data_IF_212174076231
#
_entry.id   IF_212174076231
#
_cell.length_a   1.000
_cell.length_b   1.000
_cell.length_c   1.000
_cell.angle_alpha   90.00
_cell.angle_beta   90.00
_cell.angle_gamma   90.00
#
_symmetry.space_group_name_H-M   'P 1'
#
loop_
_entity.id
_entity.type
_entity.pdbx_description
1 polymer ?
#
# COMPACT_ATOMS: atom_id res chain seq x y z
N UNK A 1 32.01 76.33 -11.54
CA UNK A 1 32.15 75.71 -10.18
C UNK A 1 30.50 75.80 -9.66
N UNK A 2 29.99 74.92 -10.48
CA UNK A 2 29.84 73.19 -10.22
C UNK A 2 30.45 73.49 -8.43
N UNK A 3 29.62 72.48 -7.86
CA UNK A 3 28.98 71.26 -7.64
C UNK A 3 27.83 70.91 -6.60
N UNK A 4 26.97 71.02 -6.55
CA UNK A 4 26.26 69.42 -6.32
C UNK A 4 25.94 68.93 -5.47
N UNK A 5 24.45 68.66 -5.29
CA UNK A 5 24.14 68.17 -4.14
C UNK A 5 24.25 66.51 -3.96
N UNK A 6 24.14 66.13 -2.60
CA UNK A 6 24.65 64.44 -2.55
C UNK A 6 23.10 63.89 -1.26
N UNK A 7 21.97 63.83 -1.27
CA UNK A 7 21.27 63.18 -0.93
C UNK A 7 21.95 61.38 -0.31
N UNK A 8 22.45 61.10 0.87
CA UNK A 8 22.91 59.96 1.41
C UNK A 8 21.20 59.39 1.85
N UNK A 9 20.84 58.50 0.65
CA UNK A 9 20.16 57.45 0.88
C UNK A 9 21.53 56.39 1.75
N UNK A 10 20.73 56.30 2.97
CA UNK A 10 21.68 54.79 3.90
C UNK A 10 21.10 53.77 3.28
N UNK A 11 21.51 52.76 3.11
CA UNK A 11 21.26 51.59 2.88
C UNK A 11 19.96 50.80 3.19
N UNK A 12 18.99 50.15 2.54
CA UNK A 12 18.37 49.05 3.16
C UNK A 12 19.20 48.59 3.81
N UNK A 13 18.33 47.33 4.47
CA UNK A 13 19.09 45.99 5.22
C UNK A 13 18.58 45.34 3.97
N UNK A 14 19.33 44.61 3.53
CA UNK A 14 19.31 43.65 2.77
C UNK A 14 19.81 42.72 3.63
N UNK A 15 19.21 42.12 4.71
CA UNK A 15 19.10 40.85 5.20
C UNK A 15 18.47 40.21 4.06
N UNK A 16 19.28 39.17 3.52
CA UNK A 16 18.79 37.90 2.98
C UNK A 16 17.74 37.23 2.87
N UNK A 17 16.70 38.01 1.96
CA UNK A 17 15.31 37.54 2.43
C UNK A 17 15.33 35.91 1.54
N UNK A 18 14.85 35.14 2.28
CA UNK A 18 14.54 34.00 1.96
C UNK A 18 12.87 34.20 1.04
N UNK A 19 13.04 34.48 -0.17
CA UNK A 19 11.67 34.77 -0.53
C UNK A 19 10.51 34.03 0.21
N UNK A 20 9.36 35.01 0.48
CA UNK A 20 8.12 34.15 0.81
C UNK A 20 7.33 33.27 -0.52
N UNK A 21 6.21 32.61 0.42
CA UNK A 21 5.29 31.69 -0.68
C UNK A 21 4.60 32.58 -1.53
N UNK A 22 3.90 33.86 -0.90
CA UNK A 22 3.19 34.64 -1.31
C UNK A 22 3.54 36.43 -0.74
N UNK A 23 4.08 36.99 -2.03
CA UNK A 23 3.99 38.34 -1.06
C UNK A 23 2.85 38.88 -0.21
N UNK A 24 3.16 39.52 0.58
CA UNK A 24 2.15 39.95 2.21
C UNK A 24 1.47 39.18 2.52
N UNK A 25 1.38 37.85 2.44
CA UNK A 25 0.54 36.79 2.97
C UNK A 25 1.74 35.73 4.05
N UNK A 26 1.63 35.42 5.31
CA UNK A 26 2.44 34.41 6.11
C UNK A 26 2.88 33.38 5.07
N UNK A 27 3.91 32.76 5.40
CA UNK A 27 3.86 31.51 4.95
C UNK A 27 3.00 30.54 5.25
N UNK A 28 3.00 30.43 7.17
CA UNK A 28 2.10 29.52 7.52
C UNK A 28 0.57 29.47 6.76
N UNK A 29 0.08 30.83 6.62
CA UNK A 29 -1.34 30.75 6.03
C UNK A 29 -1.35 29.86 4.60
N UNK A 30 -0.05 30.45 3.82
CA UNK A 30 -0.06 29.77 2.74
C UNK A 30 -0.25 28.44 2.26
N UNK A 31 0.95 28.09 3.56
CA UNK A 31 0.85 26.21 3.78
C UNK A 31 -0.60 25.80 4.25
N UNK A 32 -1.55 26.43 5.09
CA UNK A 32 -2.33 25.78 5.69
C UNK A 32 -3.78 25.93 5.11
N UNK A 33 -3.89 26.49 4.27
CA UNK A 33 -5.49 27.15 3.31
C UNK A 33 -4.79 27.16 1.88
N UNK A 34 -3.59 27.44 1.27
CA UNK A 34 -3.53 27.44 -0.24
C UNK A 34 -3.15 26.16 -0.58
N UNK A 35 -1.85 25.69 -0.38
CA UNK A 35 -1.28 24.53 -0.50
C UNK A 35 -1.91 23.11 -0.06
N UNK A 36 -2.71 22.68 0.89
CA UNK A 36 -3.55 21.89 1.20
C UNK A 36 -4.36 21.96 0.64
N UNK A 37 -4.89 22.67 -0.21
CA UNK A 37 -6.14 22.23 -1.27
C UNK A 37 -5.70 22.20 -2.16
N UNK A 38 -4.21 22.06 -3.03
CA UNK A 38 -4.01 21.69 -4.27
C UNK A 38 -3.83 19.82 -4.00
N UNK A 39 -4.09 19.31 -5.64
CA UNK A 39 -3.92 18.21 -5.42
C UNK A 39 -2.43 18.03 -5.45
N UNK A 40 -2.04 16.67 -5.03
CA UNK A 40 -0.73 16.04 -4.76
C UNK A 40 0.16 15.93 -6.16
N UNK A 41 -0.33 16.12 -7.11
CA UNK A 41 -0.30 16.02 -8.31
C UNK A 41 0.29 17.08 -8.99
N UNK A 42 -0.07 18.35 -8.25
CA UNK A 42 0.56 19.89 -8.46
C UNK A 42 1.81 20.16 -8.04
N UNK A 43 1.60 19.65 -6.62
CA UNK A 43 3.54 19.90 -6.03
C UNK A 43 4.61 19.82 -6.78
N UNK A 44 4.58 18.62 -7.69
CA UNK A 44 5.53 18.88 -8.93
C UNK A 44 6.11 20.78 -9.57
N UNK A 45 4.75 20.61 -10.09
CA UNK A 45 4.55 21.88 -11.03
C UNK A 45 4.69 23.54 -10.06
N UNK A 46 4.51 23.02 -8.81
CA UNK A 46 4.86 24.41 -7.71
C UNK A 46 6.53 24.32 -7.74
N UNK A 47 7.36 23.16 -7.59
CA UNK A 47 8.41 23.16 -7.99
C UNK A 47 9.19 24.03 -8.39
N UNK A 48 8.68 24.54 -9.93
CA UNK A 48 9.08 25.50 -10.85
C UNK A 48 8.99 26.86 -10.82
N UNK A 49 8.57 27.21 -9.72
CA UNK A 49 7.48 28.80 -9.90
C UNK A 49 9.09 29.81 -9.55
N UNK A 50 9.31 29.48 -8.05
CA UNK A 50 10.24 30.14 -7.43
C UNK A 50 11.12 29.12 -6.37
N UNK A 51 12.25 29.78 -5.89
CA UNK A 51 12.73 28.91 -4.87
C UNK A 51 12.28 28.61 -3.37
N UNK A 52 11.12 29.48 -3.13
CA UNK A 52 10.68 29.72 -2.00
C UNK A 52 9.79 28.59 -1.77
N UNK A 53 8.83 28.75 -3.19
CA UNK A 53 8.08 27.49 -3.98
C UNK A 53 8.96 26.28 -3.62
N UNK A 54 9.43 26.32 -4.47
CA UNK A 54 10.45 24.93 -4.66
C UNK A 54 11.12 23.98 -3.09
N UNK A 55 11.74 25.04 -2.76
CA UNK A 55 11.94 24.69 -0.95
C UNK A 55 11.00 24.28 -0.37
N UNK A 56 9.54 24.55 0.21
CA UNK A 56 8.45 24.27 0.77
C UNK A 56 7.85 23.05 0.30
N UNK A 57 7.15 22.79 -1.38
CA UNK A 57 7.08 21.39 -1.76
C UNK A 57 8.04 20.42 -1.48
N UNK A 58 9.51 20.82 -1.53
CA UNK A 58 10.63 19.43 -1.68
C UNK A 58 10.58 19.07 0.01
N UNK A 59 10.44 20.15 0.40
CA UNK A 59 10.50 19.44 2.25
C UNK A 59 9.23 18.95 2.30
N UNK A 60 9.10 18.94 3.65
CA UNK A 60 7.97 17.78 4.25
C UNK A 60 6.66 19.11 4.67
N UNK A 61 6.93 20.35 4.56
CA UNK A 61 5.94 21.65 5.06
C UNK A 61 4.82 21.08 4.67
N UNK A 62 4.25 20.92 3.18
CA UNK A 62 3.13 21.02 2.72
C UNK A 62 2.44 19.49 3.38
N UNK A 63 3.36 18.07 3.53
CA UNK A 63 2.82 17.01 4.20
C UNK A 63 2.54 17.19 5.50
N UNK A 64 3.10 18.19 6.19
CA UNK A 64 2.84 18.50 7.89
C UNK A 64 1.55 19.22 7.82
N UNK A 65 1.51 20.49 6.52
CA UNK A 65 0.29 21.08 6.82
C UNK A 65 -0.93 20.45 6.44
N UNK A 66 -1.20 19.34 5.49
CA UNK A 66 -2.16 18.59 5.40
C UNK A 66 -2.45 17.07 6.70
N UNK A 67 -1.10 17.25 7.45
CA UNK A 67 -1.57 16.46 8.34
C UNK A 67 -2.48 16.89 9.64
N UNK A 68 -1.79 18.30 9.82
CA UNK A 68 -2.45 19.32 10.56
C UNK A 68 -3.78 19.79 10.90
N UNK A 69 -3.92 19.93 9.06
CA UNK A 69 -5.33 20.67 8.91
C UNK A 69 -6.26 19.37 8.44
N UNK A 70 -5.68 18.41 8.72
CA UNK A 70 -6.87 17.04 8.20
C UNK A 70 -7.10 17.63 6.68
N UNK A 71 -6.60 17.66 6.26
CA UNK A 71 -6.88 17.57 4.24
C UNK A 71 -5.68 16.72 3.75
N UNK A 72 -5.42 15.66 3.99
CA UNK A 72 -4.43 14.96 3.34
C UNK A 72 -5.13 13.86 2.66
N UNK A 73 -4.55 13.65 1.03
CA UNK A 73 -5.19 12.62 0.41
C UNK A 73 -4.89 12.03 0.27
N UNK A 74 -5.68 10.46 0.18
CA UNK A 74 -5.55 8.88 0.71
C UNK A 74 -5.59 8.44 -1.13
N UNK A 75 -4.50 7.59 -1.48
CA UNK A 75 -4.09 7.39 -3.01
C UNK A 75 -3.47 5.82 -2.53
N UNK A 76 -3.64 4.68 -3.28
CA UNK A 76 -3.89 3.39 -3.51
C UNK A 76 -2.59 3.34 -4.21
N UNK A 77 -1.40 2.44 -3.93
CA UNK A 77 -0.64 2.02 -4.72
C UNK A 77 -0.23 0.51 -5.07
N UNK A 78 -0.28 0.22 -6.45
CA UNK A 78 -1.01 -0.49 -6.71
C UNK A 78 0.26 -1.34 -8.19
N UNK A 79 0.82 -2.46 -7.78
CA UNK A 79 1.41 -3.01 -8.89
C UNK A 79 1.17 -3.37 -9.98
N UNK A 80 1.80 -3.34 -11.30
CA UNK A 80 1.03 -3.82 -12.36
C UNK A 80 2.00 -4.36 -13.54
N UNK A 81 2.15 -4.41 -14.77
CA UNK A 81 2.64 -4.54 -15.68
C UNK A 81 3.16 -3.51 -16.19
N UNK A 82 4.17 -3.08 -16.51
CA UNK A 82 4.77 -1.38 -17.08
C UNK A 82 4.08 -1.21 -18.38
N UNK A 83 3.78 0.13 -18.60
CA UNK A 83 3.32 0.28 -20.09
C UNK A 83 4.49 -0.17 -21.47
N UNK A 84 3.78 -0.58 -22.36
CA UNK A 84 5.21 -0.71 -23.23
C UNK A 84 5.89 -0.32 -23.33
N UNK A 85 6.16 1.47 -23.20
CA UNK A 85 7.09 2.08 -23.42
C UNK A 85 8.13 1.74 -22.27
N UNK A 86 8.16 1.69 -21.28
CA UNK A 86 8.80 0.95 -20.07
C UNK A 86 9.27 -0.54 -20.41
N UNK A 87 8.45 -1.15 -20.68
CA UNK A 87 8.63 -2.51 -21.14
C UNK A 87 9.98 -2.69 -22.18
N UNK A 88 9.96 -1.81 -22.97
CA UNK A 88 11.42 -1.46 -23.79
C UNK A 88 12.92 -1.48 -22.98
N UNK A 89 12.51 -0.93 -21.65
CA UNK A 89 13.69 -0.55 -20.75
C UNK A 89 14.23 -2.08 -20.50
N UNK A 90 13.24 -3.02 -20.53
CA UNK A 90 13.91 -4.89 -20.23
C UNK A 90 13.60 -4.11 -18.55
N UNK A 91 11.25 -3.74 -18.00
CA UNK A 91 10.97 -3.71 -16.81
C UNK A 91 10.24 -4.64 -17.14
N UNK A 92 10.18 -5.62 -15.94
CA UNK A 92 8.43 -6.42 -16.09
C UNK A 92 7.75 -5.28 -15.54
N UNK A 93 7.71 -5.16 -14.27
CA UNK A 93 7.17 -4.81 -13.28
C UNK A 93 7.24 -3.08 -12.71
N UNK A 94 5.71 -2.95 -12.52
CA UNK A 94 5.95 -1.42 -12.17
C UNK A 94 5.07 -0.69 -10.96
N UNK A 95 5.05 0.20 -10.51
CA UNK A 95 4.27 0.73 -9.45
C UNK A 95 3.78 1.76 -10.10
N UNK A 96 2.04 1.85 -9.71
CA UNK A 96 1.26 3.59 -10.12
C UNK A 96 0.71 3.76 -8.78
N UNK A 97 0.08 4.77 -8.33
CA UNK A 97 -0.35 5.10 -7.38
C UNK A 97 -2.02 6.09 -8.21
N UNK A 98 -3.15 5.30 -7.84
CA UNK A 98 -4.70 5.79 -7.85
C UNK A 98 -5.17 6.83 -7.18
N UNK A 99 -5.60 7.80 -7.42
CA UNK A 99 -6.17 8.38 -6.86
C UNK A 99 -7.87 8.35 -6.85
N UNK A 100 -8.65 7.84 -6.16
CA UNK A 100 -9.75 7.53 -6.10
C UNK A 100 -10.91 8.69 -6.18
N UNK A 101 -10.25 9.80 -5.31
CA UNK A 101 -11.03 11.38 -5.42
C UNK A 101 -10.93 12.48 -7.26
N UNK A 102 -10.38 11.57 -8.02
CA UNK A 102 -9.75 12.31 -9.66
C UNK A 102 -10.04 11.21 -10.31
N UNK A 103 -10.38 9.26 -9.95
CA UNK A 103 -9.56 8.95 -10.52
C UNK A 103 -9.02 8.69 -11.59
N UNK A 104 -7.76 8.75 -10.63
CA UNK A 104 -6.37 9.04 -11.98
C UNK A 104 -5.74 8.36 -11.47
N UNK A 105 -4.70 8.04 -12.44
CA UNK A 105 -3.26 7.31 -12.35
C UNK A 105 -1.72 7.60 -12.75
N UNK A 106 -1.07 7.47 -11.88
CA UNK A 106 0.12 8.05 -11.85
C UNK A 106 1.25 6.91 -11.86
N UNK A 107 1.95 6.86 -12.63
CA UNK A 107 3.24 6.08 -12.31
C UNK A 107 4.20 6.69 -11.80
N UNK A 108 4.85 5.83 -11.05
CA UNK A 108 5.91 6.35 -10.22
C UNK A 108 7.50 6.27 -11.06
N UNK A 109 8.36 6.82 -10.92
CA UNK A 109 9.44 6.23 -11.16
C UNK A 109 9.74 4.99 -10.56
N UNK A 110 11.33 4.19 -11.71
CA UNK A 110 11.48 3.23 -11.07
C UNK A 110 12.59 3.30 -10.38
N UNK A 111 12.68 1.92 -9.42
CA UNK A 111 13.78 2.11 -8.29
C UNK A 111 14.57 2.11 -8.82
N UNK A 112 15.83 2.89 -8.36
CA UNK A 112 17.38 3.19 -8.80
C UNK A 112 17.87 1.73 -8.67
N UNK A 113 18.76 0.66 -9.79
CA UNK A 113 19.87 -0.14 -9.62
C UNK A 113 18.89 -1.53 -9.30
N UNK A 114 17.60 -1.41 -9.63
CA UNK A 114 16.35 -2.34 -9.57
C UNK A 114 16.31 -2.77 -10.98
N UNK A 115 16.73 -3.75 -11.89
CA UNK A 115 16.42 -3.94 -13.39
C UNK A 115 15.17 -4.35 -13.75
N UNK A 116 14.54 -5.25 -13.13
CA UNK A 116 13.23 -5.61 -13.51
C UNK A 116 12.32 -5.29 -13.06
N UNK A 117 12.33 -3.70 -11.98
CA UNK A 117 11.18 -3.17 -11.45
C UNK A 117 11.28 -3.44 -10.37
N UNK A 118 9.88 -3.42 -10.07
CA UNK A 118 9.10 -4.02 -8.07
C UNK A 118 9.58 -5.59 -7.95
N UNK A 119 10.81 -6.16 -6.68
CA UNK A 119 11.21 -7.08 -6.48
C UNK A 119 9.43 -8.24 -6.49
N UNK A 120 9.67 -9.64 -6.98
CA UNK A 120 8.38 -10.34 -6.67
C UNK A 120 8.71 -10.53 -4.99
N UNK A 121 6.83 -10.96 -4.40
CA UNK A 121 7.40 -11.20 -3.03
C UNK A 121 7.48 -10.10 -2.44
N UNK A 122 7.75 -8.86 -2.12
CA UNK A 122 8.48 -8.06 -1.62
C UNK A 122 7.33 -7.34 -0.19
N UNK A 123 7.21 -6.93 0.40
CA UNK A 123 6.49 -6.06 1.23
C UNK A 123 6.43 -4.85 0.41
N UNK A 124 5.09 -3.90 0.63
CA UNK A 124 4.78 -2.79 0.71
C UNK A 124 3.94 -2.18 1.85
N UNK A 125 4.48 -0.88 2.29
CA UNK A 125 3.68 -0.68 3.21
C UNK A 125 3.64 1.14 3.14
N UNK A 126 3.18 1.78 3.86
CA UNK A 126 3.46 3.18 3.80
C UNK A 126 3.09 3.91 5.48
N UNK A 127 4.06 4.04 5.58
CA UNK A 127 4.68 5.59 6.62
C UNK A 127 4.72 6.55 6.53
N UNK A 128 3.57 7.50 7.41
CA UNK A 128 4.18 8.82 7.00
C UNK A 128 4.40 9.27 5.83
N UNK A 129 3.33 8.57 4.87
CA UNK A 129 2.96 9.69 3.59
C UNK A 129 4.25 9.65 2.34
N UNK A 130 4.99 8.18 3.16
CA UNK A 130 6.32 7.42 2.36
C UNK A 130 5.68 6.20 2.19
N UNK A 131 5.73 5.83 1.01
CA UNK A 131 6.27 4.15 0.48
C UNK A 131 7.19 3.52 0.90
N UNK A 132 6.98 2.38 0.97
CA UNK A 132 7.91 1.22 1.35
C UNK A 132 8.03 0.22 0.71
N UNK A 133 8.96 -0.50 -0.04
CA UNK A 133 9.02 -1.40 -0.80
C UNK A 133 10.31 -2.00 -0.39
N UNK A 134 9.80 -3.35 0.35
CA UNK A 134 10.87 -4.34 1.07
C UNK A 134 11.02 -5.47 0.67
N UNK A 135 12.84 -6.28 0.95
CA UNK A 135 12.96 -7.25 0.03
C UNK A 135 12.14 -7.88 -1.11
N UNK A 136 11.34 -9.61 -0.78
CA UNK A 136 11.22 -9.83 -2.03
C UNK A 136 12.16 -10.21 -2.82
N UNK A 137 11.88 -10.92 -4.17
CA UNK A 137 12.95 -11.05 -5.08
C UNK A 137 13.27 -10.82 -6.58
N UNK A 138 14.38 -10.83 -7.02
CA UNK A 138 14.83 -11.10 -8.66
C UNK A 138 15.41 -11.54 -8.96
N UNK A 139 15.42 -11.68 -10.38
CA UNK A 139 16.77 -12.01 -11.27
C UNK A 139 17.86 -11.76 -10.87
N UNK A 140 18.83 -12.57 -10.83
CA UNK A 140 20.32 -11.77 -10.65
C UNK A 140 20.90 -11.62 -12.05
N UNK A 141 22.11 -10.89 -12.13
CA UNK A 141 22.25 -9.86 -13.32
C UNK A 141 22.71 -10.73 -14.61
N UNK A 142 22.60 -12.16 -14.62
CA UNK A 142 22.33 -13.21 -15.96
C UNK A 142 21.69 -13.92 -15.94
N UNK A 143 20.79 -13.55 -15.44
CA UNK A 143 19.10 -14.28 -15.86
C UNK A 143 18.89 -15.55 -15.31
N UNK A 144 19.99 -16.56 -14.34
CA UNK A 144 20.04 -17.18 -14.11
C UNK A 144 19.21 -18.40 -13.24
N UNK A 145 19.48 -17.09 -12.37
CA UNK A 145 18.54 -17.57 -10.53
C UNK A 145 17.98 -16.56 -10.11
N UNK A 146 16.95 -17.00 -8.82
CA UNK A 146 16.19 -15.84 -8.32
C UNK A 146 17.07 -15.60 -7.16
N UNK A 147 17.13 -14.58 -6.73
CA UNK A 147 18.23 -13.94 -5.93
C UNK A 147 17.07 -13.39 -4.61
N UNK A 148 16.54 -13.95 -3.23
CA UNK A 148 16.10 -13.02 -1.83
C UNK A 148 16.89 -11.75 -2.08
N UNK A 149 16.00 -10.83 -1.41
CA UNK A 149 16.97 -9.21 -1.20
C UNK A 149 16.01 -9.30 0.62
N UNK A 150 17.21 -8.10 0.80
CA UNK A 150 17.02 -7.52 2.24
C UNK A 150 16.83 -5.81 1.60
N UNK A 151 16.98 -5.57 0.97
CA UNK A 151 16.75 -3.79 0.42
C UNK A 151 15.45 -3.72 0.52
N UNK A 152 15.59 -2.36 1.69
CA UNK A 152 14.23 -1.44 1.73
C UNK A 152 14.71 -0.06 0.26
N UNK A 153 13.45 0.29 -0.04
CA UNK A 153 13.34 1.55 -0.77
C UNK A 153 12.26 2.42 -0.52
N UNK A 154 12.32 4.07 0.11
CA UNK A 154 11.46 4.37 0.47
C UNK A 154 11.14 5.65 -0.94
N UNK A 155 10.24 5.56 -1.11
CA UNK A 155 9.15 6.72 -2.34
C UNK A 155 8.58 8.01 -1.30
N UNK A 156 8.81 9.64 -1.34
CA UNK A 156 8.08 10.10 -0.13
C UNK A 156 6.89 10.56 -1.08
N UNK A 157 5.75 10.72 -1.13
CA UNK A 157 4.59 11.07 -1.63
C UNK A 157 4.40 12.24 -0.97
N UNK A 158 4.47 12.67 -0.18
CA UNK A 158 4.38 13.80 0.51
C UNK A 158 5.16 14.96 0.20
N UNK A 159 5.96 14.82 -0.43
CA UNK A 159 6.84 15.88 -0.97
C UNK A 159 6.93 15.45 -2.72
N UNK A 160 7.38 17.03 -3.24
CA UNK A 160 7.75 16.98 -4.99
C UNK A 160 9.28 16.17 -5.02
N UNK A 161 9.94 15.77 -4.06
CA UNK A 161 10.51 14.81 -4.70
C UNK A 161 10.55 13.16 -4.73
N UNK A 162 10.52 13.62 -6.28
CA UNK A 162 10.23 12.25 -7.58
C UNK A 162 11.47 11.43 -7.47
N UNK A 163 11.73 10.48 -6.44
CA UNK A 163 13.31 9.69 -6.27
C UNK A 163 12.80 9.39 -5.21
N UNK A 164 13.10 8.05 -5.45
CA UNK A 164 13.44 6.50 -4.52
C UNK A 164 14.95 7.04 -3.82
N UNK A 165 14.76 6.62 -2.68
CA UNK A 165 15.96 6.63 -1.73
C UNK A 165 15.97 5.02 -1.00
N UNK A 166 16.92 4.74 -0.73
CA UNK A 166 17.67 3.66 -0.18
C UNK A 166 17.74 3.79 1.39
N UNK A 167 16.41 2.97 1.97
CA UNK A 167 16.93 3.21 3.69
C UNK A 167 17.98 1.69 4.26
N UNK A 168 18.55 1.53 4.89
CA UNK A 168 18.70 0.52 5.75
C UNK A 168 18.10 -0.72 5.57
N UNK A 169 18.79 -1.34 5.22
CA UNK A 169 18.24 -2.96 4.92
C UNK A 169 18.29 -3.49 5.75
N UNK A 170 16.98 -4.44 5.76
CA UNK A 170 16.99 -5.38 7.12
C UNK A 170 18.12 -6.25 6.89
N UNK A 171 18.12 -7.18 8.08
CA UNK A 171 19.27 -7.82 9.04
C UNK A 171 19.21 -9.26 7.55
N UNK A 172 17.96 -9.73 7.78
CA UNK A 172 17.61 -10.89 6.87
C UNK A 172 16.90 -10.39 5.84
N UNK A 173 17.43 -11.45 4.51
CA UNK A 173 16.28 -11.37 3.75
C UNK A 173 15.55 -12.24 3.83
N UNK A 174 14.39 -11.59 2.97
CA UNK A 174 12.91 -11.87 3.01
C UNK A 174 12.23 -12.03 1.67
N UNK A 175 11.63 -13.20 1.52
CA UNK A 175 10.37 -13.34 0.50
C UNK A 175 9.41 -13.75 1.34
N UNK A 176 7.88 -13.27 0.49
CA UNK A 176 6.47 -14.27 1.30
C UNK A 176 6.48 -13.84 2.64
N UNK A 177 6.95 -12.60 3.18
CA UNK A 177 6.82 -12.18 4.67
C UNK A 177 5.26 -11.60 4.58
N UNK A 178 5.52 -10.95 6.29
CA UNK A 178 4.50 -9.85 6.23
C UNK A 178 4.74 -8.70 6.71
N UNK A 179 4.54 -7.81 6.58
CA UNK A 179 4.72 -6.76 6.95
C UNK A 179 3.61 -5.18 7.37
N UNK A 180 3.89 -4.75 8.38
CA UNK A 180 2.85 -3.74 8.70
C UNK A 180 3.38 -2.48 9.54
N UNK A 181 2.90 -1.04 9.52
CA UNK A 181 2.52 -0.02 10.20
C UNK A 181 2.35 0.05 11.30
N UNK A 182 2.89 0.17 12.63
CA UNK A 182 2.53 0.95 13.60
C UNK A 182 2.90 1.66 14.39
N UNK A 183 2.52 2.54 15.57
CA UNK A 183 3.37 3.52 16.15
C UNK A 183 4.84 3.87 15.71
N UNK A 184 4.47 4.37 14.27
CA UNK A 184 5.84 5.50 13.46
C UNK A 184 6.74 4.11 12.92
N UNK A 185 6.35 2.74 13.12
CA UNK A 185 7.36 2.26 12.42
C UNK A 185 6.96 1.22 11.31
N UNK A 186 8.07 0.17 11.23
CA UNK A 186 7.56 -0.61 9.65
C UNK A 186 7.93 -2.26 10.87
N UNK A 187 6.86 -3.12 10.73
CA UNK A 187 7.36 -4.48 11.41
C UNK A 187 7.43 -5.48 10.48
N UNK A 188 8.39 -6.43 10.16
CA UNK A 188 8.11 -7.63 9.53
C UNK A 188 8.26 -8.80 9.88
N UNK A 189 7.61 -9.93 9.48
CA UNK A 189 7.70 -10.70 10.04
C UNK A 189 7.55 -11.88 9.12
N UNK A 190 8.06 -13.29 9.78
CA UNK A 190 8.15 -14.57 9.03
C UNK A 190 9.13 -14.68 7.56
N UNK A 191 8.63 -15.02 7.09
CA UNK A 191 8.83 -15.42 5.17
C UNK A 191 10.32 -16.13 5.49
N UNK A 192 10.86 -16.21 4.03
CA UNK A 192 11.83 -16.96 3.99
C UNK A 192 13.18 -16.32 3.39
N UNK A 193 14.37 -17.12 3.89
CA UNK A 193 15.63 -16.09 3.48
C UNK A 193 16.24 -16.57 2.18
N UNK A 194 15.47 -17.86 1.74
CA UNK A 194 15.77 -18.24 0.30
C UNK A 194 14.92 -19.24 -0.30
N UNK A 195 14.79 -19.49 -1.87
CA UNK A 195 13.99 -19.87 -2.24
C UNK A 195 14.20 -21.12 -1.67
N UNK A 196 15.12 -22.06 -1.40
CA UNK A 196 15.64 -23.31 -0.73
C UNK A 196 14.89 -23.73 0.83
N UNK A 197 13.95 -22.93 0.67
CA UNK A 197 12.91 -23.24 1.84
C UNK A 197 13.65 -22.52 3.09
N UNK A 198 14.67 -21.84 3.52
CA UNK A 198 14.97 -21.38 4.51
C UNK A 198 14.46 -20.38 5.00
N UNK A 199 13.57 -20.71 6.27
CA UNK A 199 13.01 -19.63 6.97
C UNK A 199 13.65 -18.38 7.75
N UNK A 200 12.96 -17.09 7.93
CA UNK A 200 13.41 -16.13 8.45
C UNK A 200 13.75 -16.55 10.36
N UNK A 201 14.26 -16.46 10.75
CA UNK A 201 14.22 -17.03 12.17
C UNK A 201 13.83 -15.75 13.11
N UNK A 202 14.58 -15.04 12.80
CA UNK A 202 13.84 -13.46 13.78
C UNK A 202 12.82 -12.74 12.96
N UNK A 203 12.00 -12.07 13.72
CA UNK A 203 10.77 -10.84 13.27
C UNK A 203 12.15 -9.71 13.09
N UNK A 204 11.50 -8.44 12.44
CA UNK A 204 12.20 -7.24 12.64
C UNK A 204 11.33 -6.22 12.95
N UNK A 205 11.69 -4.78 13.54
CA UNK A 205 11.15 -3.41 13.47
C UNK A 205 12.40 -2.46 12.91
N UNK A 206 11.76 -1.69 11.78
CA UNK A 206 12.71 -0.60 11.47
C UNK A 206 11.78 0.78 11.96
N UNK A 207 12.78 1.55 12.51
CA UNK A 207 12.60 3.04 12.78
C UNK A 207 13.05 3.98 11.73
N UNK A 208 12.35 4.22 11.24
CA UNK A 208 12.67 5.41 10.20
C UNK A 208 13.54 6.55 11.00
N UNK A 209 13.36 6.62 11.78
CA UNK A 209 13.86 8.44 12.55
C UNK A 209 15.23 7.96 12.86
N UNK A 210 16.06 6.53 13.25
CA UNK A 210 17.46 5.99 13.04
C UNK A 210 17.79 5.25 11.35
N UNK A 211 16.89 5.52 11.16
CA UNK A 211 17.15 4.30 9.81
C UNK A 211 17.63 3.61 10.06
N UNK A 212 17.05 2.42 11.10
CA UNK A 212 17.81 1.08 11.27
C UNK A 212 16.74 0.23 11.93
N UNK A 213 16.96 -1.07 11.69
CA UNK A 213 16.25 -2.01 12.27
C UNK A 213 16.88 -2.84 13.63
N UNK A 214 15.88 -3.16 14.37
CA UNK A 214 16.09 -4.15 15.59
C UNK A 214 15.81 -5.54 15.53
N UNK A 215 16.22 -6.53 16.11
CA UNK A 215 14.92 -7.75 16.05
C UNK A 215 14.32 -7.50 17.60
N UNK A 216 13.35 -8.60 17.04
CA UNK A 216 11.92 -8.24 18.07
C UNK A 216 11.31 -10.28 18.37
N UNK A 217 10.47 -10.59 18.96
CA UNK A 217 9.95 -11.54 19.18
C UNK A 217 9.51 -12.41 18.01
N UNK A 218 10.31 -13.32 17.49
CA UNK A 218 9.75 -14.67 16.32
C UNK A 218 8.43 -15.20 16.32
N UNK A 219 7.81 -14.84 15.17
CA UNK A 219 6.68 -15.75 15.09
C UNK A 219 6.61 -16.62 15.67
N UNK A 220 5.07 -17.18 16.16
CA UNK A 220 4.83 -18.21 17.21
C UNK A 220 4.96 -19.69 15.93
N UNK A 221 4.86 -18.82 14.88
CA UNK A 221 4.93 -20.22 13.84
C UNK A 221 5.55 -19.90 12.38
N UNK A 222 6.15 -20.66 11.79
CA UNK A 222 6.91 -19.75 10.24
C UNK A 222 5.91 -20.21 9.34
N UNK A 223 5.73 -19.34 8.39
CA UNK A 223 4.83 -19.45 7.23
C UNK A 223 4.94 -18.75 6.03
N UNK A 224 4.61 -19.04 4.90
CA UNK A 224 4.63 -18.20 4.05
C UNK A 224 3.04 -17.60 3.57
N UNK A 225 3.28 -16.42 3.19
CA UNK A 225 2.37 -15.93 2.59
C UNK A 225 1.11 -15.48 3.43
N UNK A 226 1.98 -15.38 4.63
CA UNK A 226 0.53 -14.37 5.76
C UNK A 226 0.78 -12.89 6.02
N UNK A 227 -0.14 -12.78 5.78
CA UNK A 227 -1.02 -11.09 5.48
C UNK A 227 -1.03 -10.75 7.25
N UNK A 228 -0.07 -9.22 7.54
CA UNK A 228 -0.11 -8.46 8.66
C UNK A 228 -0.66 -7.48 8.50
N UNK A 229 -1.83 -7.00 9.88
CA UNK A 229 -2.80 -5.88 9.57
C UNK A 229 -2.77 -5.55 11.10
N UNK A 230 -3.31 -4.31 11.15
CA UNK A 230 -3.44 -3.77 12.06
C UNK A 230 -4.74 -3.19 11.90
N UNK A 231 -5.27 -3.74 13.01
CA UNK A 231 -6.63 -3.52 13.39
C UNK A 231 -7.26 -3.47 15.30
N UNK A 232 -8.00 -2.43 15.64
CA UNK A 232 -7.71 -2.90 16.80
C UNK A 232 -6.82 -2.17 17.89
N UNK A 233 -5.74 -1.82 17.24
CA UNK A 233 -4.52 -1.37 18.12
C UNK A 233 -3.57 -2.12 17.96
N UNK A 234 -3.90 -3.54 17.85
CA UNK A 234 -2.74 -4.65 17.56
C UNK A 234 -2.38 -4.93 16.40
N UNK A 235 -1.52 -5.77 15.99
CA UNK A 235 -1.21 -6.50 14.58
C UNK A 235 -1.61 -7.55 14.66
N UNK A 236 -2.31 -8.09 13.51
CA UNK A 236 -2.84 -9.56 13.23
C UNK A 236 -1.98 -10.04 12.37
N UNK A 237 -1.94 -11.10 12.40
CA UNK A 237 -0.60 -11.99 11.34
C UNK A 237 -2.06 -13.12 11.21
N UNK A 238 -2.48 -13.24 9.93
CA UNK A 238 -2.94 -14.74 9.46
C UNK A 238 -3.08 -15.07 7.82
N UNK A 239 -3.06 -16.50 8.13
CA UNK A 239 -3.40 -16.89 6.96
C UNK A 239 -2.17 -17.77 6.17
N UNK A 240 -1.77 -18.00 5.21
CA UNK A 240 -0.48 -18.18 4.71
C UNK A 240 -0.74 -20.02 4.97
N UNK A 241 0.45 -20.81 3.91
CA UNK A 241 0.71 -21.87 4.08
C UNK A 241 1.77 -22.61 4.80
N UNK A 242 1.75 -23.81 5.77
CA UNK A 242 3.02 -24.44 6.44
C UNK A 242 2.85 -25.94 5.99
N UNK A 243 4.07 -26.41 5.07
CA UNK A 243 4.05 -27.98 4.91
C UNK A 243 2.81 -28.41 4.49
N UNK A 244 2.28 -27.43 2.84
CA UNK A 244 1.25 -27.74 2.60
C UNK A 244 0.08 -27.91 3.37
N UNK A 245 -0.45 -27.32 4.36
CA UNK A 245 -1.25 -26.95 5.18
C UNK A 245 -1.73 -25.49 5.29
N UNK A 246 -3.03 -25.08 4.97
CA UNK A 246 -3.28 -23.94 5.38
C UNK A 246 -3.27 -23.41 6.99
N UNK A 247 -2.74 -22.61 7.53
CA UNK A 247 -2.77 -21.73 8.79
C UNK A 247 -4.80 -21.53 8.95
N UNK A 248 -5.70 -22.06 9.00
CA UNK A 248 -6.70 -22.09 8.77
C UNK A 248 -7.54 -21.68 9.63
N UNK A 249 -7.60 -21.56 11.20
CA UNK A 249 -7.79 -21.48 12.21
C UNK A 249 -7.55 -21.10 13.09
N UNK A 250 -6.48 -20.03 13.18
CA UNK A 250 -6.12 -19.09 14.41
C UNK A 250 -4.79 -17.86 13.69
N UNK A 251 -5.16 -16.95 14.24
CA UNK A 251 -4.18 -16.00 13.85
C UNK A 251 -3.36 -15.72 15.14
N UNK A 252 -2.29 -15.21 14.86
CA UNK A 252 -1.32 -14.78 15.76
C UNK A 252 -0.94 -13.14 15.74
N UNK A 253 -1.74 -12.26 17.10
CA UNK A 253 -1.44 -11.33 17.44
C UNK A 253 -0.35 -10.82 18.01
N UNK A 254 0.60 -9.75 17.82
CA UNK A 254 1.76 -9.56 18.24
C UNK A 254 1.33 -8.25 18.96
N UNK A 255 1.83 -8.32 20.15
CA UNK A 255 1.79 -6.79 21.46
C UNK A 255 3.09 -5.95 21.11
N UNK A 256 2.95 -5.23 20.26
CA UNK A 256 4.62 -4.55 20.20
C UNK A 256 5.23 -3.61 21.14
N UNK A 257 4.27 -3.31 22.54
CA UNK A 257 4.57 -2.93 23.63
C UNK A 257 5.61 -4.14 24.74
N UNK A 258 4.98 -5.08 24.64
CA UNK A 258 5.53 -6.51 25.44
C UNK A 258 6.52 -6.98 24.74
N UNK A 259 6.91 -6.57 23.39
CA UNK A 259 7.61 -7.29 22.26
C UNK A 259 7.38 -9.20 22.53
N UNK A 260 6.23 -9.63 22.26
CA UNK A 260 5.82 -10.72 23.10
C UNK A 260 4.22 -11.12 21.43
N UNK A 261 3.70 -12.84 21.47
CA UNK A 261 3.36 -12.77 20.69
C UNK A 261 1.90 -13.60 21.48
N UNK A 262 0.29 -13.68 21.17
CA UNK A 262 -0.29 -14.71 21.48
C UNK A 262 -1.02 -15.26 20.25
N UNK A 263 -1.40 -16.81 20.27
CA UNK A 263 -2.21 -17.17 19.45
C UNK A 263 -3.59 -17.06 20.08
N UNK A 264 -4.43 -16.62 18.58
CA UNK A 264 -5.81 -16.41 18.47
C UNK A 264 -7.03 -17.40 17.85
N UNK A 265 -6.62 -18.42 18.45
CA UNK A 265 -7.02 -19.88 18.25
C UNK A 265 -9.09 -19.32 17.79
N UNK A 266 -9.35 -20.86 16.99
CA UNK A 266 -10.79 -20.15 16.85
C UNK A 266 -11.13 -19.23 15.65
N UNK A 267 -10.17 -18.22 15.29
CA UNK A 267 -9.89 -16.72 14.38
C UNK A 267 -11.27 -17.13 13.41
N UNK A 268 -11.83 -18.28 12.97
CA UNK A 268 -12.69 -18.56 11.60
C UNK A 268 -13.97 -18.30 12.05
N UNK A 269 -14.95 -17.50 11.43
CA UNK A 269 -16.20 -18.73 11.26
C UNK A 269 -16.45 -19.97 11.38
N UNK A 270 -17.38 -20.94 12.09
CA UNK A 270 -17.67 -21.76 11.84
C UNK A 270 -17.67 -22.74 10.51
N UNK A 271 -18.16 -21.92 9.54
CA UNK A 271 -18.34 -22.91 8.01
C UNK A 271 -17.10 -22.77 7.10
N UNK A 272 -16.23 -22.55 7.51
CA UNK A 272 -14.70 -21.85 6.67
C UNK A 272 -13.35 -21.30 7.14
N UNK A 273 -12.14 -21.79 6.80
CA UNK A 273 -10.75 -21.04 6.49
C UNK A 273 -11.21 -19.55 6.12
N UNK A 274 -10.56 -18.28 6.85
CA UNK A 274 -10.21 -17.69 6.33
C UNK A 274 -9.52 -17.11 4.97
N UNK A 275 -9.62 -16.57 4.26
CA UNK A 275 -7.83 -16.55 3.48
C UNK A 275 -7.53 -14.85 3.82
N UNK A 276 -6.41 -14.92 3.86
CA UNK A 276 -5.58 -13.62 4.12
C UNK A 276 -6.16 -12.48 3.16
N UNK A 277 -6.05 -12.90 2.03
CA UNK A 277 -6.43 -11.95 0.55
C UNK A 277 -7.16 -11.61 0.75
N UNK A 278 -8.40 -11.77 1.95
CA UNK A 278 -9.89 -11.28 1.99
C UNK A 278 -10.04 -10.19 3.28
N UNK A 279 -8.58 -10.21 3.88
CA UNK A 279 -9.11 -8.91 4.93
C UNK A 279 -9.04 -7.65 4.95
N UNK A 280 -9.27 -6.76 5.52
CA UNK A 280 -9.57 -5.43 5.34
C UNK A 280 -9.82 -4.65 6.46
N UNK A 281 -9.19 -3.55 6.75
CA UNK A 281 -9.89 -2.42 7.92
C UNK A 281 -10.17 -1.65 7.55
N UNK A 282 -11.42 -1.43 8.02
CA UNK A 282 -12.56 -0.30 7.93
C UNK A 282 -12.68 0.35 9.21
N UNK A 283 -12.69 1.88 9.27
CA UNK A 283 -12.33 2.33 10.74
C UNK A 283 -11.88 1.86 11.84
N UNK A 284 -10.56 1.26 11.26
CA UNK A 284 -10.37 0.63 13.20
C UNK A 284 -10.27 -0.84 13.35
N UNK A 285 -11.29 -1.27 12.51
CA UNK A 285 -12.04 -3.12 12.96
C UNK A 285 -11.60 -4.11 11.60
N UNK A 286 -11.19 -5.21 11.62
CA UNK A 286 -10.98 -6.04 10.89
C UNK A 286 -12.43 -6.61 10.47
N UNK A 287 -12.02 -6.63 8.90
CA UNK A 287 -13.12 -6.87 8.01
C UNK A 287 -12.67 -8.10 7.00
N UNK A 288 -13.69 -8.79 6.67
CA UNK A 288 -13.29 -10.05 6.08
C UNK A 288 -14.43 -9.62 4.55
N UNK A 289 -14.20 -9.56 3.36
CA UNK A 289 -15.11 -10.14 2.08
C UNK A 289 -15.45 -11.33 2.00
N UNK A 290 -16.22 -12.14 2.07
CA UNK A 290 -16.59 -13.28 2.36
C UNK A 290 -17.93 -13.91 1.12
N UNK A 291 -17.33 -14.15 -0.30
CA UNK A 291 -18.49 -14.55 -1.25
C UNK A 291 -19.72 -13.27 -1.27
N UNK A 292 -20.97 -13.37 -1.00
CA UNK A 292 -22.13 -12.20 -0.82
C UNK A 292 -22.12 -11.40 0.21
N UNK A 293 -21.16 -11.72 1.23
CA UNK A 293 -20.71 -11.03 2.66
C UNK A 293 -19.77 -10.11 3.28
N UNK A 294 -19.98 -8.77 3.74
CA UNK A 294 -18.96 -8.36 4.29
C UNK A 294 -19.18 -8.64 5.48
N UNK A 295 -18.21 -9.34 6.60
CA UNK A 295 -18.41 -9.55 7.80
C UNK A 295 -17.45 -8.74 8.46
N UNK A 296 -17.94 -8.17 9.97
CA UNK A 296 -16.72 -7.78 11.02
C UNK A 296 -16.31 -8.60 12.13
N UNK A 297 -15.46 -8.44 12.55
CA UNK A 297 -14.63 -9.81 13.60
C UNK A 297 -14.78 -8.63 14.96
N UNK A 298 -15.07 -9.13 15.88
CA UNK A 298 -15.74 -8.57 17.28
C UNK A 298 -14.43 -9.26 17.82
N UNK A 299 -13.47 -7.92 18.99
CA UNK A 299 -12.24 -8.95 19.08
C UNK A 299 -12.68 -9.39 20.73
N UNK A 300 -13.62 -9.16 21.37
CA UNK A 300 -14.01 -9.11 22.21
C UNK A 300 -14.86 -10.64 22.94
N UNK A 301 -15.36 -11.19 22.01
CA UNK A 301 -15.62 -12.28 21.28
C UNK A 301 -15.18 -13.46 20.33
N UNK A 302 -13.82 -13.34 20.03
CA UNK A 302 -13.01 -13.34 19.14
C UNK A 302 -14.43 -13.99 18.17
N UNK A 303 -15.29 -13.57 17.32
CA UNK A 303 -16.54 -14.12 16.45
C UNK A 303 -16.58 -12.82 14.86
N UNK A 304 -17.42 -13.80 14.25
CA UNK A 304 -17.08 -12.80 12.78
C UNK A 304 -19.17 -12.35 12.24
N UNK A 305 -19.24 -11.07 12.29
CA UNK A 305 -20.61 -10.97 11.97
C UNK A 305 -20.81 -10.57 10.63
N UNK A 306 -22.07 -10.97 9.77
CA UNK A 306 -22.41 -10.49 8.82
C UNK A 306 -22.69 -8.79 8.85
N UNK A 307 -21.95 -7.65 8.34
CA UNK A 307 -22.85 -6.50 8.56
C UNK A 307 -23.54 -5.91 7.13
N UNK A 308 -23.08 -6.45 6.27
CA UNK A 308 -23.72 -6.11 4.63
C UNK A 308 -23.46 -6.86 3.76
N UNK A 309 -24.56 -7.10 2.97
CA UNK A 309 -24.59 -8.32 1.56
C UNK A 309 -24.00 -7.15 0.04
N UNK A 310 -22.99 -8.44 -0.08
CA UNK A 310 -22.27 -7.60 -1.52
C UNK A 310 -23.08 -8.11 -2.98
N UNK A 311 -23.52 -7.37 -3.23
CA UNK A 311 -24.06 -7.24 -4.90
C UNK A 311 -22.90 -7.46 -6.32
N UNK A 312 -22.69 -8.83 -6.90
CA UNK A 312 -22.00 -8.90 -7.94
C UNK A 312 -21.99 -8.33 -9.39
N UNK A 313 -23.59 -7.90 -9.44
CA UNK A 313 -24.11 -7.32 -10.82
C UNK A 313 -22.83 -6.72 -11.62
N UNK A 314 -22.21 -6.44 -11.29
CA UNK A 314 -20.81 -6.05 -12.00
C UNK A 314 -20.42 -6.74 -12.79
N UNK A 315 -20.31 -8.27 -12.45
CA UNK A 315 -19.81 -9.20 -12.93
C UNK A 315 -20.28 -9.42 -14.18
N UNK A 316 -21.79 -9.45 -14.09
CA UNK A 316 -22.81 -9.92 -14.80
C UNK A 316 -22.53 -9.14 -16.29
N UNK A 317 -22.14 -7.85 -16.09
CA UNK A 317 -22.02 -6.57 -17.40
C UNK A 317 -21.14 -6.92 -18.07
N UNK A 318 -19.59 -7.73 -17.43
CA UNK A 318 -18.72 -8.13 -17.67
C UNK A 318 -18.88 -9.81 -18.30
N UNK A 319 -19.75 -10.17 -18.38
CA UNK A 319 -19.94 -11.97 -18.37
C UNK A 319 -18.90 -12.82 -17.75
N UNK A 320 -18.76 -12.22 -16.64
CA UNK A 320 -17.83 -13.29 -15.44
C UNK A 320 -18.98 -13.83 -14.48
N UNK A 321 -18.63 -14.87 -14.10
CA UNK A 321 -19.29 -15.72 -13.19
C UNK A 321 -18.77 -15.96 -12.03
N UNK A 322 -17.65 -15.34 -11.37
CA UNK A 322 -16.85 -15.37 -10.16
C UNK A 322 -15.85 -14.44 -9.98
N UNK A 323 -15.50 -13.82 -8.96
CA UNK A 323 -14.64 -12.86 -8.57
C UNK A 323 -13.89 -13.35 -7.71
N UNK A 324 -12.93 -13.64 -7.40
CA UNK A 324 -12.01 -13.69 -6.18
C UNK A 324 -10.96 -12.35 -5.90
N UNK A 325 -11.44 -12.07 -4.79
CA UNK A 325 -10.62 -10.70 -4.02
C UNK A 325 -8.74 -11.70 -3.87
N UNK A 326 -8.07 -10.69 -3.90
CA UNK A 326 -6.53 -11.30 -3.59
C UNK A 326 -6.19 -10.19 -2.83
N UNK A 327 -6.51 -9.01 -2.97
CA UNK A 327 -6.70 -7.64 -2.45
C UNK A 327 -7.83 -6.65 -2.02
N UNK A 328 -7.48 -6.07 -0.53
CA UNK A 328 -8.73 -5.18 -0.56
C UNK A 328 -8.31 -4.05 0.41
N UNK A 329 -8.94 -2.82 0.19
CA UNK A 329 -8.46 -1.72 1.01
C UNK A 329 -9.32 -0.29 1.45
N UNK A 330 -9.88 0.01 2.34
CA UNK A 330 -10.41 1.18 2.52
C UNK A 330 -10.51 2.08 2.37
N UNK A 331 -10.87 2.89 1.44
CA UNK A 331 -10.35 4.60 1.50
C UNK A 331 -11.24 5.71 1.46
N UNK A 332 -11.91 6.58 1.67
CA UNK A 332 -12.74 7.08 2.30
C UNK A 332 -14.02 7.02 2.18
N UNK A 333 -14.19 6.22 3.13
CA UNK A 333 -15.84 5.47 3.07
C UNK A 333 -15.96 4.30 2.09
N UNK A 334 -15.12 3.92 1.18
CA UNK A 334 -15.02 3.23 0.07
C UNK A 334 -14.24 1.76 0.09
N UNK A 335 -14.70 0.58 -0.48
CA UNK A 335 -13.50 -0.50 -0.75
C UNK A 335 -13.15 -0.45 -2.21
N UNK A 336 -12.11 -0.53 -1.90
CA UNK A 336 -11.04 -1.24 -3.69
C UNK A 336 -10.92 -2.43 -3.03
N UNK A 337 -11.21 -3.44 -4.33
CA UNK A 337 -11.00 -4.80 -4.15
C UNK A 337 -9.77 -4.67 -5.80
N UNK A 338 -9.04 -5.46 -5.56
CA UNK A 338 -7.99 -6.64 -6.83
C UNK A 338 -8.56 -7.73 -6.97
N UNK A 339 -8.75 -7.99 -7.83
CA UNK A 339 -8.86 -9.49 -7.84
C UNK A 339 -8.96 -9.96 -9.02
N UNK A 340 -8.97 -11.59 -8.80
CA UNK A 340 -9.10 -12.08 -10.72
C UNK A 340 -10.54 -12.59 -10.42
N UNK A 341 -11.00 -12.16 -11.85
CA UNK A 341 -12.28 -12.88 -12.63
C UNK A 341 -12.34 -13.81 -13.36
N UNK A 342 -12.90 -14.68 -13.28
CA UNK A 342 -13.15 -16.04 -14.08
C UNK A 342 -14.82 -15.93 -14.99
N UNK A 343 -14.51 -16.18 -16.53
CA UNK A 343 -15.80 -16.63 -16.81
C UNK A 343 -15.82 -18.33 -17.37
N UNK A 344 -16.57 -19.21 -16.78
CA UNK A 344 -16.40 -20.51 -17.10
C UNK A 344 -18.06 -20.78 -17.26
N UNK A 345 -17.93 -22.40 -17.92
CA UNK A 345 -19.29 -22.87 -18.17
C UNK A 345 -19.03 -24.19 -17.88
N UNK A 346 -20.22 -24.62 -17.08
CA UNK A 346 -20.57 -25.78 -15.87
C UNK A 346 -20.97 -27.12 -17.66
N UNK A 347 -20.39 -27.90 -17.69
CA UNK A 347 -21.29 -29.12 -18.63
C UNK A 347 -21.39 -30.34 -17.63
N UNK A 348 -22.36 -31.07 -17.63
CA UNK A 348 -21.94 -32.20 -16.86
C UNK A 348 -21.47 -33.41 -18.13
N UNK A 349 -20.97 -34.22 -17.79
CA UNK A 349 -20.50 -35.28 -18.50
C UNK A 349 -20.09 -36.34 -18.10
N UNK A 350 -20.28 -37.97 -18.46
CA UNK A 350 -20.37 -38.44 -18.05
C UNK A 350 -19.60 -39.30 -16.55
N UNK A 351 -17.93 -38.04 -16.64
CA UNK A 351 -17.50 -38.30 -15.38
C UNK A 351 -18.21 -37.27 -13.95
N UNK A 352 -18.94 -36.68 -14.04
CA UNK A 352 -19.63 -35.86 -13.62
C UNK A 352 -19.96 -34.16 -13.87
N UNK A 353 -19.95 -33.53 -13.45
CA UNK A 353 -19.99 -31.88 -13.42
C UNK A 353 -18.83 -31.26 -13.65
N UNK A 354 -18.28 -30.77 -15.11
CA UNK A 354 -16.58 -30.41 -15.02
C UNK A 354 -17.24 -28.57 -15.63
N UNK A 355 -15.94 -27.82 -14.90
CA UNK A 355 -15.65 -27.00 -15.47
C UNK A 355 -15.23 -26.47 -16.53
N UNK A 356 -15.42 -25.09 -17.51
CA UNK A 356 -14.78 -25.06 -18.30
C UNK A 356 -14.49 -23.53 -17.99
N UNK A 357 -13.03 -23.45 -18.49
CA UNK A 357 -12.74 -21.76 -18.11
C UNK A 357 -13.15 -21.09 -19.58
N UNK A 358 -13.74 -20.44 -19.67
CA UNK A 358 -14.04 -19.63 -21.00
C UNK A 358 -13.46 -18.24 -20.90
N UNK A 359 -12.72 -17.39 -20.17
CA UNK A 359 -12.47 -16.17 -20.03
C UNK A 359 -11.99 -15.77 -18.56
N UNK A 360 -10.48 -15.17 -18.48
CA UNK A 360 -10.06 -14.57 -16.99
C UNK A 360 -9.27 -13.71 -17.05
N UNK A 361 -9.22 -12.98 -16.13
CA UNK A 361 -8.11 -11.37 -15.74
C UNK A 361 -8.28 -11.21 -14.48
N UNK A 362 -7.90 -9.87 -14.55
CA UNK A 362 -7.96 -9.20 -12.86
C UNK A 362 -9.14 -7.50 -13.31
N UNK A 363 -9.27 -7.41 -12.45
CA UNK A 363 -10.06 -6.08 -12.23
C UNK A 363 -9.87 -5.34 -10.94
N UNK A 364 -9.76 -4.44 -10.82
CA UNK A 364 -10.05 -3.49 -9.73
C UNK A 364 -11.41 -3.15 -9.64
N UNK A 365 -12.19 -3.35 -8.72
CA UNK A 365 -13.54 -2.81 -8.18
C UNK A 365 -13.78 -1.48 -7.02
N UNK A 366 -14.55 -0.54 -7.42
CA UNK A 366 -14.76 -0.45 -6.04
C UNK A 366 -15.88 -0.15 -5.69
N UNK A 367 -16.37 0.25 -4.22
CA UNK A 367 -17.76 0.33 -3.85
C UNK A 367 -18.75 1.57 -3.62
N UNK A 368 -19.77 1.79 -4.18
CA UNK A 368 -20.63 2.83 -3.99
C UNK A 368 -20.47 3.09 -2.58
N UNK A 369 -19.78 3.23 -1.74
CA UNK A 369 -20.01 3.79 -0.35
C UNK A 369 -19.44 2.78 0.49
N UNK A 370 -19.88 2.53 1.93
CA UNK A 370 -19.92 1.40 3.07
C UNK A 370 -20.52 2.26 4.00
N UNK A 371 -22.06 1.32 3.84
CA UNK A 371 -22.93 1.54 5.27
C UNK A 371 -24.26 2.28 4.39
N UNK A 372 -24.72 2.36 2.64
CA UNK A 372 -25.77 2.57 2.45
C UNK A 372 -26.90 1.84 3.05
N UNK A 373 -27.86 2.65 3.44
CA UNK A 373 -29.28 2.22 3.89
C UNK A 373 -29.73 0.77 3.65
N UNK A 374 -29.32 0.57 2.90
CA UNK A 374 -30.33 -0.70 2.20
C UNK A 374 -29.19 -2.49 2.54
N UNK A 375 -28.37 -1.96 3.10
CA UNK A 375 -27.57 -2.97 3.66
C UNK A 375 -26.20 -3.87 2.35
N UNK A 376 -26.67 -3.03 1.27
CA UNK A 376 -26.06 -3.69 0.23
C UNK A 376 -25.02 -2.85 -0.31
N UNK A 377 -23.98 -4.01 -0.73
CA UNK A 377 -22.37 -3.00 -1.19
C UNK A 377 -22.35 -3.58 -2.44
N UNK A 378 -22.82 -2.37 -3.42
CA UNK A 378 -22.66 -2.28 -5.25
C UNK A 378 -21.36 -2.02 -5.06
N UNK A 379 -20.92 -2.39 -6.31
CA UNK A 379 -19.50 -2.60 -7.43
C UNK A 379 -19.26 -2.14 -8.23
N UNK A 380 -18.43 -0.95 -8.26
CA UNK A 380 -18.21 -0.30 -10.00
C UNK A 380 -16.69 -0.65 -10.45
N UNK A 381 -16.40 -0.86 -11.68
CA UNK A 381 -15.20 -0.66 -12.33
C UNK A 381 -14.31 0.40 -12.19
N UNK A 382 -13.14 0.39 -11.39
CA UNK A 382 -12.08 1.50 -11.87
C UNK A 382 -11.54 1.09 -13.24
N UNK A 383 -11.44 1.86 -13.84
CA UNK A 383 -10.85 1.90 -15.23
C UNK A 383 -9.71 1.97 -15.30
N UNK A 384 -8.71 0.87 -15.29
CA UNK A 384 -7.17 0.87 -14.67
C UNK A 384 -6.57 0.77 -16.81
N UNK A 385 -5.29 1.88 -16.98
CA UNK A 385 -4.68 1.90 -18.09
C UNK A 385 -3.65 0.67 -18.26
N UNK A 386 -3.03 0.19 -17.10
CA UNK A 386 -2.42 -1.04 -16.97
C UNK A 386 -3.26 -2.62 -16.93
N UNK A 387 -2.26 -3.43 -17.33
CA UNK A 387 -2.31 -4.99 -16.89
C UNK A 387 -1.93 -5.22 -15.55
N UNK A 388 -2.48 -6.75 -15.20
CA UNK A 388 -1.78 -7.06 -13.95
C UNK A 388 -1.97 -8.30 -13.95
N UNK A 389 -1.14 -8.75 -14.55
CA UNK A 389 -0.78 -10.47 -14.67
C UNK A 389 -0.21 -10.73 -14.07
N UNK A 390 0.52 -9.98 -12.75
CA UNK A 390 1.96 -10.26 -11.81
C UNK A 390 1.23 -10.98 -10.95
N UNK A 391 1.77 -12.33 -10.51
CA UNK A 391 1.58 -13.62 -9.34
C UNK A 391 1.50 -12.82 -7.82
N UNK A 392 1.85 -11.62 -7.67
CA UNK A 392 2.32 -11.32 -6.32
C UNK A 392 1.85 -9.59 -6.25
N UNK A 393 0.60 -9.44 -5.76
CA UNK A 393 -0.02 -8.10 -6.01
C UNK A 393 0.15 -7.40 -4.42
N UNK A 394 0.28 -6.39 -4.52
CA UNK A 394 0.34 -5.26 -3.35
C UNK A 394 -0.38 -4.25 -3.70
N UNK A 395 -1.51 -4.36 -2.79
CA UNK A 395 -1.92 -2.19 -2.60
C UNK A 395 -2.18 -2.21 -0.95
N UNK A 396 -1.97 -0.47 -1.56
CA UNK A 396 -1.10 0.46 -0.13
C UNK A 396 -1.45 1.32 -0.14
N UNK A 397 -2.18 1.46 1.19
CA UNK A 397 -3.29 2.82 1.02
C UNK A 397 -2.06 3.97 1.45
N UNK A 398 -1.46 4.78 0.75
CA UNK A 398 -0.91 5.96 0.90
C UNK A 398 -1.94 7.36 1.37
N UNK A 399 -1.04 7.94 2.38
CA UNK A 399 -1.70 8.94 2.78
C UNK A 399 -0.78 10.38 3.12
N UNK A 400 -1.33 11.52 1.65
CA UNK A 400 -0.48 12.80 1.23
C UNK A 400 -0.57 13.88 1.98
#
# INVERSE_FOLDING_TARGET
>A
MESSEQEQEQGGDEEGGAGRLLAGVPDEITLDHVLTKLPWTTLYVLSSLNRAWREAVLSRSVYNARVRTNTSQTLVAIFHEPPASVIMTGRKTAISVYDPSTDRWHLLPPIPDVRSGIPSSCGCVCLDGELYILGGYDENKHGENWIARNQVHSFDLGSAQRAWKQCASMYGKRINFSCAVKDGKIYVFGGQASFRGVFSEKSEVYNPKQNSWHFIAPVLHHCLGRKAIVAEGEIYVHGGSFHNQLDADFAEVYDCRKDQWRELKNFTHPEQSIRSDRLVVIDGKLHEIYGNYLLVHDAATNSWKATQYISWDVLERFQANHFRADEAVAVNGELLSLGCWKKFRIRRTEYGMQQMILGMGQILLRSKGLGCKDRQLDWEIVNCPYSFWIMSYCLCLVRV
#
